data_IF_925793740186
#
_entry.id   IF_925793740186
#
_cell.length_a   1.000
_cell.length_b   1.000
_cell.length_c   1.000
_cell.angle_alpha   90.00
_cell.angle_beta   90.00
_cell.angle_gamma   90.00
#
_symmetry.space_group_name_H-M   'P 1'
#
loop_
_entity.id
_entity.type
_entity.pdbx_description
1 polymer ?
#
# COMPACT_ATOMS: atom_id res chain seq x y z
N UNK A 1 -12.26 4.72 22.17
CA UNK A 1 -10.57 4.97 21.67
C UNK A 1 -10.49 6.04 20.42
N UNK A 2 -9.55 6.76 20.60
CA UNK A 2 -8.75 7.83 19.78
C UNK A 2 -8.58 6.72 18.47
N UNK A 3 -9.16 6.81 16.96
CA UNK A 3 -8.49 6.50 15.90
C UNK A 3 -7.64 7.27 15.84
N UNK A 4 -5.76 6.76 16.36
CA UNK A 4 -4.89 7.57 15.66
C UNK A 4 -5.31 8.29 14.12
N UNK A 5 -5.38 9.18 13.49
CA UNK A 5 -5.02 9.28 12.29
C UNK A 5 -4.03 8.67 11.65
N UNK A 6 -4.86 7.91 10.41
CA UNK A 6 -3.90 6.83 9.58
C UNK A 6 -2.53 7.51 9.75
N UNK A 7 -1.28 6.72 9.27
CA UNK A 7 -0.18 6.96 9.30
C UNK A 7 0.17 7.36 7.83
N UNK A 8 0.17 8.99 8.25
CA UNK A 8 0.50 9.36 6.38
C UNK A 8 1.60 8.92 5.37
N UNK A 9 1.68 8.28 4.18
CA UNK A 9 1.90 7.78 3.05
C UNK A 9 3.11 8.58 2.94
N UNK A 10 4.21 8.14 3.13
CA UNK A 10 5.89 9.03 2.80
C UNK A 10 5.57 8.50 1.09
N UNK A 11 6.56 9.29 0.34
CA UNK A 11 6.76 9.36 -0.98
C UNK A 11 7.68 7.97 -0.95
N UNK A 12 8.57 7.63 0.07
CA UNK A 12 9.03 6.32 -0.24
C UNK A 12 8.56 4.80 -0.18
N UNK A 13 7.36 4.91 0.43
CA UNK A 13 5.88 3.60 0.48
C UNK A 13 5.59 4.22 -0.61
N UNK A 14 5.40 4.93 -1.01
CA UNK A 14 4.18 5.32 -2.20
C UNK A 14 5.20 4.27 -3.46
N UNK A 15 6.65 5.18 -3.85
CA UNK A 15 7.26 4.58 -4.42
C UNK A 15 7.40 3.17 -4.89
N UNK A 16 7.63 2.43 -3.34
CA UNK A 16 8.18 1.13 -3.56
C UNK A 16 6.47 0.38 -3.65
N UNK A 17 5.28 1.13 -3.33
CA UNK A 17 4.28 0.44 -3.66
C UNK A 17 4.06 0.58 -5.16
N UNK A 18 4.35 1.35 -6.33
CA UNK A 18 4.30 1.23 -7.19
C UNK A 18 5.60 0.49 -7.91
N UNK A 19 7.03 0.17 -7.22
CA UNK A 19 7.27 -0.82 -7.63
C UNK A 19 7.08 -2.09 -7.68
N UNK A 20 6.61 -2.25 -6.62
CA UNK A 20 5.65 -4.19 -6.45
C UNK A 20 4.46 -3.87 -6.95
N UNK A 21 3.56 -3.27 -6.99
CA UNK A 21 2.66 -3.32 -8.05
C UNK A 21 2.89 -3.68 -9.55
N UNK A 22 4.42 -3.08 -10.35
CA UNK A 22 4.84 -2.96 -11.64
C UNK A 22 5.19 -4.88 -11.78
N UNK A 23 5.73 -5.12 -10.47
CA UNK A 23 6.34 -6.45 -10.37
C UNK A 23 4.95 -7.87 -9.99
N UNK A 24 3.55 -7.21 -9.84
CA UNK A 24 2.23 -8.07 -10.08
C UNK A 24 2.85 -8.64 -8.66
N UNK A 25 3.10 -8.22 -7.15
CA UNK A 25 2.36 -8.48 -5.74
C UNK A 25 1.10 -7.98 -5.43
N UNK A 26 0.87 -8.80 -4.66
CA UNK A 26 -0.42 -8.86 -4.01
C UNK A 26 -0.55 -7.80 -3.31
N UNK A 27 -1.86 -7.55 -2.71
CA UNK A 27 -2.23 -6.40 -1.74
C UNK A 27 -1.24 -7.35 -0.20
N UNK A 28 -0.92 -8.14 -0.03
CA UNK A 28 -0.77 -8.44 1.22
C UNK A 28 0.61 -8.79 1.43
N UNK A 29 0.95 -8.90 0.24
CA UNK A 29 2.87 -9.14 0.55
C UNK A 29 3.25 -7.74 0.60
N UNK A 30 2.54 -6.69 -0.07
CA UNK A 30 3.08 -5.51 -0.05
C UNK A 30 2.87 -4.87 1.40
N UNK A 31 1.64 -5.41 1.97
CA UNK A 31 1.18 -4.95 3.14
C UNK A 31 2.50 -5.10 4.08
N UNK A 32 2.81 -6.96 4.37
CA UNK A 32 3.66 -7.33 4.85
C UNK A 32 5.23 -6.45 4.48
N UNK A 33 5.20 -6.31 3.37
CA UNK A 33 7.07 -5.46 2.90
C UNK A 33 6.77 -3.75 3.45
N UNK A 34 5.92 -3.55 3.41
CA UNK A 34 6.10 -1.69 3.49
C UNK A 34 4.91 -2.08 5.35
N UNK A 35 4.90 -2.95 6.14
CA UNK A 35 4.45 -3.14 7.48
C UNK A 35 3.40 -2.10 7.97
N UNK A 36 2.47 -2.17 6.79
CA UNK A 36 1.02 -1.60 6.72
C UNK A 36 0.01 -2.51 7.01
N UNK A 37 -1.17 -2.33 7.06
CA UNK A 37 -2.45 -2.50 6.73
C UNK A 37 -2.35 -3.04 5.55
N UNK A 38 -3.20 -4.02 5.04
CA UNK A 38 -3.76 -4.53 4.07
C UNK A 38 -5.06 -3.29 3.30
N UNK A 39 -6.13 -3.66 3.92
CA UNK A 39 -6.88 -2.23 4.01
C UNK A 39 -6.30 -0.55 3.41
N UNK A 40 -5.38 -0.09 4.14
CA UNK A 40 -4.87 0.64 3.56
C UNK A 40 -3.92 0.88 2.35
N UNK A 41 -3.04 -0.17 1.98
CA UNK A 41 -2.16 -0.47 0.85
C UNK A 41 -3.55 -0.59 -0.33
N UNK A 42 -4.78 -1.59 -0.33
CA UNK A 42 -5.71 -1.20 -1.63
C UNK A 42 -6.02 -0.26 -1.65
N UNK A 43 -6.30 0.51 -0.53
CA UNK A 43 -6.80 2.28 -0.33
C UNK A 43 -5.58 3.36 -1.62
N UNK A 44 -4.58 3.41 -1.05
CA UNK A 44 -3.35 3.90 -1.56
C UNK A 44 -3.12 3.27 -3.17
N UNK A 45 -3.55 1.95 -3.24
CA UNK A 45 -2.96 1.27 -5.05
C UNK A 45 -4.58 2.20 -5.69
N UNK A 46 -5.22 2.02 -5.22
CA UNK A 46 -6.66 3.10 -5.59
C UNK A 46 -6.56 4.20 -5.81
N UNK A 47 -5.94 5.36 -4.83
CA UNK A 47 -5.79 6.47 -5.13
C UNK A 47 -4.44 6.64 -6.09
N UNK A 48 -3.79 5.93 -6.58
CA UNK A 48 -2.58 5.55 -6.76
C UNK A 48 -2.86 5.49 -8.89
N UNK A 49 -4.42 4.71 -8.99
CA UNK A 49 -4.40 3.71 -9.74
C UNK A 49 -3.28 2.81 -10.71
N UNK A 50 -2.87 1.95 -9.82
CA UNK A 50 -2.47 0.68 -9.51
C UNK A 50 -2.80 -0.52 -9.48
N UNK A 51 -2.20 -1.50 -10.27
CA UNK A 51 -2.84 -2.87 -10.26
C UNK A 51 -2.58 -3.71 -9.07
N UNK A 52 -2.91 -4.03 -8.43
CA UNK A 52 -2.16 -5.16 -7.77
C UNK A 52 -2.94 -6.74 -8.14
N UNK A 53 -2.31 -7.25 -7.77
CA UNK A 53 -2.26 -8.77 -8.22
C UNK A 53 -3.77 -9.33 -7.25
N UNK A 54 -4.18 -10.39 -7.74
CA UNK A 54 -5.44 -10.71 -6.45
C UNK A 54 -5.21 -11.45 -6.02
#
# INVERSE_FOLDING_TARGET
>A
MKASKPKEWSDLERRKLSAMSRRRYGAAEIAAALRRHVGSVKRMAREMRLLLKK
#
